data_IF_100072096106
#
_entry.id   IF_100072096106
#
_cell.length_a   1.000
_cell.length_b   1.000
_cell.length_c   1.000
_cell.angle_alpha   90.00
_cell.angle_beta   90.00
_cell.angle_gamma   90.00
#
_symmetry.space_group_name_H-M   'P 1'
#
loop_
_entity.id
_entity.type
_entity.pdbx_description
1 polymer ?
#
# COMPACT_ATOMS: atom_id res chain seq x y z
N UNK A 1 4.93 31.96 17.51
CA UNK A 1 5.30 30.75 16.79
C UNK A 1 6.54 31.46 15.56
N UNK A 2 7.14 30.54 15.14
CA UNK A 2 7.95 30.40 13.93
C UNK A 2 6.85 30.98 12.81
N UNK A 3 7.30 32.41 11.89
CA UNK A 3 6.63 32.30 10.33
C UNK A 3 6.39 31.46 9.40
N UNK A 4 7.66 30.39 9.56
CA UNK A 4 7.89 29.77 8.40
C UNK A 4 7.25 27.92 9.10
N UNK A 5 6.10 27.87 10.52
CA UNK A 5 5.76 26.38 10.54
C UNK A 5 5.06 26.01 9.18
N UNK A 6 5.17 25.02 8.37
CA UNK A 6 4.06 24.11 7.69
C UNK A 6 2.50 24.38 8.40
N UNK A 7 1.38 24.41 7.63
CA UNK A 7 0.02 24.33 8.02
C UNK A 7 0.45 22.78 8.58
N UNK A 8 -0.60 22.16 9.90
CA UNK A 8 -0.83 21.00 10.26
C UNK A 8 -2.21 20.57 9.35
N UNK A 9 -2.05 19.28 9.47
CA UNK A 9 -3.38 17.91 8.82
C UNK A 9 -4.03 18.05 10.16
N UNK A 10 -5.38 18.53 9.61
CA UNK A 10 -6.71 18.67 10.79
C UNK A 10 -7.59 18.21 10.42
N UNK A 11 -7.60 18.15 8.94
CA UNK A 11 -9.16 17.26 8.57
C UNK A 11 -8.80 16.70 7.01
N UNK A 12 -9.04 15.21 7.69
CA UNK A 12 -8.58 14.17 6.21
C UNK A 12 -9.82 13.92 5.73
N UNK A 13 -9.96 13.04 4.40
CA UNK A 13 -10.70 12.35 3.59
C UNK A 13 -9.92 11.21 3.19
N UNK A 14 -10.23 9.95 3.45
CA UNK A 14 -9.81 8.86 2.99
C UNK A 14 -10.63 8.31 1.92
N UNK A 15 -10.10 7.86 0.43
CA UNK A 15 -10.70 7.55 -0.14
C UNK A 15 -10.26 6.21 -0.94
N UNK A 16 -10.76 5.20 -0.72
CA UNK A 16 -10.66 3.83 -0.84
C UNK A 16 -10.25 2.95 0.50
N UNK A 17 -10.59 3.17 1.98
CA UNK A 17 -10.24 3.18 3.15
C UNK A 17 -10.76 1.68 3.79
N UNK A 18 -11.40 1.13 2.93
CA UNK A 18 -11.71 -0.27 3.05
C UNK A 18 -11.56 -1.46 2.04
N UNK A 19 -10.00 -0.99 1.56
CA UNK A 19 -9.16 -1.55 0.43
C UNK A 19 -8.39 -1.94 0.70
N UNK A 20 -7.39 -3.06 0.34
CA UNK A 20 -6.58 -3.67 0.82
C UNK A 20 -5.25 -2.94 1.73
N UNK A 21 -4.88 -1.61 1.12
CA UNK A 21 -3.61 -0.74 1.96
C UNK A 21 -4.84 -0.12 2.67
N UNK A 22 -6.00 0.23 2.25
CA UNK A 22 -6.79 1.61 2.62
C UNK A 22 -6.97 1.36 4.04
N UNK A 23 -7.63 -0.20 4.31
CA UNK A 23 -8.13 -0.92 5.68
C UNK A 23 -6.85 -0.26 6.54
N UNK A 24 -5.40 -0.70 6.33
CA UNK A 24 -4.61 -0.38 7.33
C UNK A 24 -3.76 1.00 7.72
N UNK A 25 -4.18 1.92 6.26
CA UNK A 25 -3.86 3.60 6.61
C UNK A 25 -5.34 3.64 7.16
N UNK A 26 -6.39 3.80 6.88
CA UNK A 26 -7.42 4.40 7.67
C UNK A 26 -7.18 3.57 9.34
N UNK A 27 -6.80 2.44 9.81
CA UNK A 27 -6.95 2.39 10.84
C UNK A 27 -5.69 3.23 11.89
N UNK A 28 -4.59 3.03 11.47
CA UNK A 28 -3.59 4.11 12.00
C UNK A 28 -3.78 5.36 11.70
N UNK A 29 -4.58 5.86 10.88
CA UNK A 29 -5.18 7.27 11.28
C UNK A 29 -6.04 7.37 12.30
N UNK A 30 -6.93 6.69 12.46
CA UNK A 30 -7.96 6.35 13.73
C UNK A 30 -7.70 6.77 14.67
N UNK A 31 -6.36 5.40 14.71
CA UNK A 31 -5.48 5.04 16.28
C UNK A 31 -4.40 6.13 16.92
N UNK A 32 -4.46 7.30 15.83
CA UNK A 32 -3.82 8.74 16.09
C UNK A 32 -4.67 9.87 15.62
N UNK A 33 -6.28 9.73 16.39
CA UNK A 33 -7.46 10.69 15.95
C UNK A 33 -6.90 12.21 16.70
N UNK A 34 -6.29 11.79 17.96
CA UNK A 34 -6.39 13.10 18.67
C UNK A 34 -5.11 14.34 18.40
N UNK A 35 -5.08 14.50 17.11
CA UNK A 35 -3.79 14.51 16.11
C UNK A 35 -5.16 15.77 15.23
N UNK A 36 -5.56 15.10 15.06
CA UNK A 36 -6.99 15.78 13.79
C UNK A 36 -8.38 15.98 14.26
N UNK A 37 -8.87 17.10 13.52
CA UNK A 37 -10.32 17.68 13.92
C UNK A 37 -11.53 16.64 13.39
N UNK A 38 -10.84 16.52 12.11
CA UNK A 38 -11.95 15.54 11.44
C UNK A 38 -11.00 14.54 11.00
N UNK A 39 -11.95 13.29 10.94
CA UNK A 39 -11.55 12.13 9.77
C UNK A 39 -12.68 11.82 8.96
N UNK A 40 -12.72 11.90 7.75
CA UNK A 40 -14.08 11.31 6.96
C UNK A 40 -13.25 10.04 5.90
N UNK A 41 -14.52 9.39 5.53
CA UNK A 41 -14.29 8.70 4.31
C UNK A 41 -15.18 9.12 3.09
N UNK A 42 -14.93 9.04 1.67
CA UNK A 42 -15.80 8.82 0.76
C UNK A 42 -15.78 7.21 0.13
N UNK A 43 -17.19 6.79 0.12
CA UNK A 43 -17.88 5.43 -0.38
C UNK A 43 -18.38 5.12 -0.93
N UNK A 44 -18.90 4.05 -2.02
CA UNK A 44 -20.02 3.89 -2.45
C UNK A 44 -20.69 3.84 -1.72
N UNK A 45 -22.31 3.39 -2.28
CA UNK A 45 -23.24 2.62 -2.12
C UNK A 45 -23.28 1.14 -1.94
N UNK A 46 -22.61 0.76 -3.24
CA UNK A 46 -22.21 -1.03 -3.19
C UNK A 46 -21.03 -1.14 -2.06
N UNK A 47 -20.08 -0.48 -1.20
CA UNK A 47 -19.65 -0.66 -0.84
C UNK A 47 -20.10 -0.72 0.77
N UNK A 48 -21.01 0.12 1.38
CA UNK A 48 -22.19 0.40 2.22
C UNK A 48 -22.61 -1.08 2.82
N UNK A 49 -23.04 -1.67 1.20
CA UNK A 49 -23.77 -2.72 1.77
C UNK A 49 -22.81 -4.14 1.63
N UNK A 50 -21.66 -3.96 1.02
CA UNK A 50 -21.05 -5.18 1.25
C UNK A 50 -20.34 -4.71 2.52
N UNK A 51 -19.67 -4.15 2.93
CA UNK A 51 -19.00 -3.82 4.30
C UNK A 51 -19.23 -3.08 5.14
N UNK A 52 -20.29 -3.88 5.49
CA UNK A 52 -21.54 -3.07 6.96
C UNK A 52 -20.71 -3.29 7.88
N UNK A 53 -20.18 -3.90 8.93
CA UNK A 53 -19.36 -3.92 9.43
C UNK A 53 -18.11 -3.68 9.83
N UNK A 54 -17.13 -3.23 8.67
CA UNK A 54 -15.88 -2.15 8.57
C UNK A 54 -16.78 -0.57 8.66
N UNK A 55 -17.50 -0.63 7.76
CA UNK A 55 -18.28 1.08 7.86
C UNK A 55 -18.92 1.27 9.49
N UNK A 56 -19.86 0.20 10.06
CA UNK A 56 -19.96 0.38 10.95
C UNK A 56 -18.90 0.78 12.46
N UNK A 57 -17.86 0.20 12.40
CA UNK A 57 -16.91 0.30 12.93
C UNK A 57 -16.02 1.70 12.87
N UNK A 58 -16.34 2.04 11.57
CA UNK A 58 -15.47 3.15 11.24
C UNK A 58 -16.34 4.52 11.84
N UNK A 59 -17.29 4.38 12.03
CA UNK A 59 -18.77 5.29 12.37
C UNK A 59 -18.86 5.40 14.05
N UNK A 60 -18.42 3.84 14.29
CA UNK A 60 -18.78 4.05 15.86
C UNK A 60 -16.99 4.58 16.68
N UNK A 61 -15.84 4.71 15.88
CA UNK A 61 -14.56 5.48 15.60
C UNK A 61 -14.93 7.22 16.03
N UNK A 62 -15.76 7.27 15.16
CA UNK A 62 -16.18 8.68 14.70
C UNK A 62 -15.81 9.36 13.63
N UNK A 63 -15.00 8.29 12.84
CA UNK A 63 -15.54 8.55 11.20
C UNK A 63 -16.40 9.12 10.47
N UNK A 64 -16.66 10.63 9.96
CA UNK A 64 -17.41 10.65 9.34
C UNK A 64 -17.58 9.65 7.93
N UNK A 65 -18.68 9.15 7.67
CA UNK A 65 -19.17 8.44 6.29
C UNK A 65 -19.75 9.82 4.99
N UNK A 66 -19.39 9.92 4.13
CA UNK A 66 -19.65 10.42 2.63
C UNK A 66 -19.51 9.99 1.82
N UNK A 67 -21.38 9.42 1.25
CA UNK A 67 -21.51 8.41 0.17
C UNK A 67 -21.73 9.26 -1.27
N UNK A 68 -21.11 8.45 -2.07
CA UNK A 68 -20.68 9.49 -3.41
C UNK A 68 -20.18 8.16 -4.49
N UNK A 69 -20.13 8.03 -5.87
CA UNK A 69 -19.15 7.39 -6.51
C UNK A 69 -18.12 8.47 -7.15
N UNK A 70 -16.91 8.13 -7.41
CA UNK A 70 -15.49 8.97 -7.37
C UNK A 70 -15.69 9.87 -8.80
N UNK A 71 -16.89 9.14 -9.67
CA UNK A 71 -17.05 9.66 -11.18
C UNK A 71 -18.24 11.58 -10.79
N UNK A 72 -18.91 11.07 -9.94
CA UNK A 72 -19.65 12.48 -9.52
C UNK A 72 -18.79 13.73 -8.59
N UNK A 73 -19.18 14.12 -9.47
CA UNK A 73 -18.11 15.79 -9.25
C UNK A 73 -19.14 16.48 -7.91
N UNK A 74 -20.12 16.15 -7.86
CA UNK A 74 -20.67 16.89 -6.96
C UNK A 74 -20.71 16.50 -5.76
N UNK A 75 -21.18 15.35 -5.81
CA UNK A 75 -20.83 14.22 -4.50
C UNK A 75 -19.35 14.17 -4.08
N UNK A 76 -18.45 14.23 -5.10
CA UNK A 76 -16.72 14.40 -4.45
C UNK A 76 -16.51 15.78 -3.60
N UNK A 77 -16.99 16.74 -4.26
CA UNK A 77 -16.63 18.04 -3.96
C UNK A 77 -17.44 18.70 -2.64
N UNK A 78 -18.55 17.66 -2.62
CA UNK A 78 -19.08 17.84 -0.97
C UNK A 78 -18.78 17.41 0.16
N UNK A 79 -17.66 16.02 -0.21
CA UNK A 79 -16.81 14.96 0.73
C UNK A 79 -15.91 16.24 1.04
N UNK A 80 -15.17 17.20 -0.17
CA UNK A 80 -14.17 17.85 0.06
C UNK A 80 -14.63 19.44 1.20
N UNK A 81 -15.54 19.47 1.56
CA UNK A 81 -15.82 20.87 1.64
C UNK A 81 -15.54 20.79 3.64
N UNK A 82 -14.39 21.40 3.64
CA UNK A 82 -14.14 21.92 5.17
C UNK A 82 -12.56 20.76 5.33
N UNK A 83 -12.24 19.99 4.27
CA UNK A 83 -10.94 19.13 4.07
C UNK A 83 -9.52 19.77 3.76
N UNK A 84 -8.68 19.44 4.38
CA UNK A 84 -7.60 20.23 4.07
C UNK A 84 -6.14 19.19 3.13
N UNK A 85 -6.77 18.13 3.80
CA UNK A 85 -5.60 16.69 3.43
C UNK A 85 -6.75 15.39 2.96
N UNK A 86 -5.91 15.16 1.36
CA UNK A 86 -6.80 13.88 1.13
C UNK A 86 -5.67 12.65 1.14
N UNK A 87 -6.13 11.64 1.40
CA UNK A 87 -5.62 10.26 1.46
C UNK A 87 -6.02 9.35 0.69
N UNK A 88 -5.60 9.59 -0.61
CA UNK A 88 -6.36 8.16 -1.45
C UNK A 88 -5.37 7.00 -1.66
N UNK A 89 -6.32 6.02 -0.97
CA UNK A 89 -5.93 4.55 -0.90
C UNK A 89 -6.89 3.71 -2.20
N UNK A 90 -6.92 4.50 -3.34
CA UNK A 90 -7.90 3.58 -4.54
C UNK A 90 -7.06 1.94 -5.09
N UNK A 91 -7.55 1.08 -5.41
CA UNK A 91 -6.79 -0.35 -5.85
C UNK A 91 -6.55 0.63 -7.67
N UNK A 92 -6.05 -0.97 -8.25
CA UNK A 92 -5.61 -0.80 -9.49
C UNK A 92 -6.58 0.29 -10.91
N UNK A 93 -7.97 -0.39 -10.29
CA UNK A 93 -9.09 0.05 -11.22
C UNK A 93 -9.44 1.11 -11.31
N UNK A 94 -9.28 2.19 -10.04
CA UNK A 94 -9.44 3.96 -9.78
C UNK A 94 -7.92 4.32 -9.47
N UNK A 95 -6.83 3.66 -10.18
CA UNK A 95 -5.61 4.81 -10.04
C UNK A 95 -5.93 6.10 -11.13
N UNK A 96 -6.30 5.60 -12.24
CA UNK A 96 -6.67 6.68 -13.37
C UNK A 96 -7.89 7.95 -12.66
N UNK A 97 -8.62 7.94 -12.00
CA UNK A 97 -9.86 8.31 -11.68
C UNK A 97 -9.31 9.72 -10.96
N UNK A 98 -7.96 9.28 -10.34
CA UNK A 98 -7.38 10.05 -9.45
C UNK A 98 -7.16 11.59 -10.47
N UNK A 99 -7.17 11.38 -11.36
CA UNK A 99 -6.69 12.77 -12.40
C UNK A 99 -8.27 13.85 -11.88
N UNK A 100 -9.09 13.16 -12.18
CA UNK A 100 -10.49 13.97 -11.93
C UNK A 100 -9.73 14.85 -10.14
N UNK A 101 -10.35 13.52 -9.49
CA UNK A 101 -10.55 13.52 -7.78
C UNK A 101 -9.20 15.00 -7.32
N UNK A 102 -7.67 15.13 -8.11
CA UNK A 102 -6.99 15.58 -7.91
C UNK A 102 -7.49 17.44 -8.05
N UNK A 103 -8.12 17.22 -9.86
CA UNK A 103 -8.34 18.95 -10.33
C UNK A 103 -9.56 19.23 -9.30
N UNK A 104 -10.57 18.30 -9.11
CA UNK A 104 -12.00 19.21 -8.27
C UNK A 104 -11.33 18.86 -6.85
N UNK A 105 -10.38 18.63 -6.29
CA UNK A 105 -9.36 19.30 -5.12
C UNK A 105 -8.48 20.20 -4.90
N UNK A 106 -7.86 20.69 -5.83
CA UNK A 106 -7.46 21.68 -6.55
C UNK A 106 -8.56 23.32 -6.88
N UNK A 107 -9.48 22.72 -7.15
CA UNK A 107 -10.55 23.91 -7.66
C UNK A 107 -11.70 24.36 -6.26
N UNK A 108 -11.35 23.25 -5.28
CA UNK A 108 -12.15 23.41 -3.90
C UNK A 108 -11.22 23.96 -2.68
N UNK A 109 -10.00 23.84 -3.30
CA UNK A 109 -8.87 24.71 -2.24
C UNK A 109 -8.44 23.77 -1.28
N UNK A 110 -8.55 22.45 -1.31
CA UNK A 110 -7.91 21.23 -0.75
C UNK A 110 -6.41 21.77 -0.21
N UNK A 111 -5.44 21.48 0.43
CA UNK A 111 -4.19 21.71 0.60
C UNK A 111 -3.37 20.62 -0.03
N UNK A 112 -3.60 19.41 0.22
CA UNK A 112 -2.63 18.29 0.09
C UNK A 112 -3.43 17.10 -0.56
N UNK A 113 -2.54 16.39 -1.51
CA UNK A 113 -3.22 15.42 -1.90
C UNK A 113 -1.88 14.04 -1.91
N UNK A 114 -2.47 12.97 -1.31
CA UNK A 114 -1.50 11.49 -0.91
C UNK A 114 -2.15 10.85 -2.06
N UNK A 115 -0.98 10.90 -3.18
CA UNK A 115 -2.00 9.90 -4.31
C UNK A 115 -1.50 8.42 -3.61
N UNK A 116 -2.02 7.40 -4.51
CA UNK A 116 -2.32 6.39 -4.24
C UNK A 116 -0.88 5.68 -5.11
N UNK A 117 0.06 5.55 -4.07
CA UNK A 117 1.81 5.31 -4.68
C UNK A 117 1.38 3.98 -4.19
N UNK A 118 1.87 3.74 -2.92
CA UNK A 118 1.82 2.40 -1.81
C UNK A 118 2.83 1.06 -2.69
N UNK A 119 3.71 1.37 -3.62
CA UNK A 119 4.28 0.44 -4.08
C UNK A 119 5.48 0.89 -4.52
N UNK A 120 6.15 0.23 -5.43
CA UNK A 120 7.44 0.50 -6.21
C UNK A 120 7.76 1.92 -6.72
N UNK A 121 8.59 2.86 -6.86
CA UNK A 121 9.18 3.60 -7.21
C UNK A 121 8.97 3.71 -8.61
N UNK A 122 7.89 4.50 -8.95
CA UNK A 122 7.79 4.25 -10.76
C UNK A 122 8.60 5.37 -11.57
N UNK A 123 9.27 5.91 -10.50
CA UNK A 123 10.23 6.97 -11.78
C UNK A 123 12.13 7.30 -11.46
N UNK A 124 11.82 6.15 -10.32
CA UNK A 124 13.85 5.87 -9.93
C UNK A 124 14.40 5.34 -10.51
N UNK A 125 14.15 4.50 -11.44
CA UNK A 125 15.19 4.09 -13.14
C UNK A 125 14.40 4.40 -14.32
N UNK A 126 15.16 4.76 -14.78
CA UNK A 126 15.00 4.94 -16.14
C UNK A 126 13.76 4.02 -16.34
N UNK A 127 13.82 2.63 -16.74
CA UNK A 127 13.63 1.60 -17.06
C UNK A 127 12.07 1.11 -16.35
N UNK A 128 11.98 1.82 -15.04
CA UNK A 128 10.55 1.87 -14.24
C UNK A 128 9.72 2.65 -14.95
N UNK A 129 10.24 3.78 -15.70
CA UNK A 129 8.82 4.67 -16.23
C UNK A 129 7.96 3.78 -17.89
N UNK A 130 8.53 2.77 -18.07
CA UNK A 130 8.55 1.78 -19.27
C UNK A 130 7.41 0.79 -19.42
N UNK A 131 7.67 0.19 -17.29
CA UNK A 131 6.92 -0.79 -17.02
C UNK A 131 5.06 -0.39 -17.07
N UNK A 132 4.49 -1.69 -17.40
CA UNK A 132 2.75 -1.39 -17.74
C UNK A 132 2.22 -1.01 -16.79
N UNK A 133 2.61 -1.89 -15.51
CA UNK A 133 2.18 -1.52 -14.30
C UNK A 133 2.01 0.23 -13.57
N UNK A 134 3.13 0.62 -14.27
CA UNK A 134 3.42 2.20 -13.46
C UNK A 134 2.49 3.39 -14.84
N UNK A 135 2.27 2.69 -16.05
CA UNK A 135 1.69 3.74 -16.61
C UNK A 135 0.58 4.39 -16.52
N UNK A 136 -0.54 4.09 -15.65
CA UNK A 136 -1.41 4.82 -15.17
C UNK A 136 -1.05 5.83 -13.90
N UNK A 137 0.11 5.35 -12.96
CA UNK A 137 0.51 6.21 -11.81
C UNK A 137 1.54 7.42 -12.19
N UNK A 138 2.15 7.25 -13.60
CA UNK A 138 2.82 8.24 -14.09
C UNK A 138 1.77 9.79 -15.08
N UNK A 139 0.74 9.12 -15.55
CA UNK A 139 -0.24 9.83 -15.85
C UNK A 139 -0.71 10.90 -15.18
N UNK A 140 -1.49 10.13 -13.53
CA UNK A 140 -1.27 11.06 -12.04
C UNK A 140 -0.27 11.95 -12.03
N UNK A 141 0.94 11.17 -12.01
CA UNK A 141 2.31 12.66 -11.53
C UNK A 141 2.10 13.39 -12.14
N UNK A 142 2.27 13.29 -14.02
CA UNK A 142 2.25 14.05 -14.81
C UNK A 142 0.89 14.93 -14.62
N UNK A 143 -0.25 15.31 -14.26
CA UNK A 143 -1.49 15.53 -14.01
C UNK A 143 -0.97 16.53 -12.69
N UNK A 144 -0.87 15.94 -11.39
CA UNK A 144 -0.13 16.21 -10.69
C UNK A 144 0.49 17.77 -10.38
N UNK A 145 1.52 17.80 -11.64
CA UNK A 145 2.67 18.34 -11.40
C UNK A 145 1.89 19.39 -12.38
N UNK A 146 0.59 19.33 -13.06
CA UNK A 146 0.16 20.69 -13.52
C UNK A 146 -0.73 21.30 -12.36
N UNK A 147 -1.01 21.03 -11.10
CA UNK A 147 -1.41 22.13 -10.02
C UNK A 147 -0.58 22.81 -9.92
N UNK A 148 -1.42 24.12 -9.20
CA UNK A 148 -1.06 25.04 -8.91
C UNK A 148 -0.95 25.20 -7.19
N UNK A 149 -2.02 25.12 -6.89
CA UNK A 149 -1.57 25.33 -5.09
C UNK A 149 -2.07 23.94 -4.31
N UNK A 150 -2.23 22.84 -5.02
CA UNK A 150 -2.57 21.83 -4.80
C UNK A 150 -0.97 20.86 -4.37
N UNK A 151 -0.58 20.79 -3.51
CA UNK A 151 0.36 19.96 -2.85
C UNK A 151 0.15 18.30 -2.76
N UNK A 152 1.24 18.14 -3.36
CA UNK A 152 1.26 16.37 -3.07
C UNK A 152 2.46 15.82 -1.83
N UNK A 153 2.21 14.54 -1.71
CA UNK A 153 3.02 13.17 -0.98
C UNK A 153 3.08 12.15 -1.88
N UNK A 154 3.84 11.37 -2.37
CA UNK A 154 4.35 10.19 -3.00
C UNK A 154 4.87 9.38 -2.07
N UNK A 155 3.73 8.37 -1.23
CA UNK A 155 4.99 7.10 -0.40
C UNK A 155 4.91 5.94 -1.13
N UNK A 156 6.01 5.60 -1.57
CA UNK A 156 6.96 4.65 -2.03
C UNK A 156 6.69 3.53 -0.76
N UNK A 157 6.53 2.39 -1.11
CA UNK A 157 6.88 1.53 0.05
C UNK A 157 7.46 0.18 -0.65
N UNK A 158 7.58 -0.31 -2.17
CA UNK A 158 8.14 -1.47 -2.26
C UNK A 158 6.86 -2.19 -2.17
N UNK A 159 7.08 -3.65 -2.00
CA UNK A 159 6.39 -5.26 -1.79
C UNK A 159 5.55 -5.18 -0.84
N UNK A 160 4.22 -5.08 -0.42
CA UNK A 160 4.04 -5.75 0.51
C UNK A 160 4.28 -7.21 1.38
N UNK A 161 5.04 -7.06 2.63
CA UNK A 161 5.52 -8.90 3.52
C UNK A 161 4.31 -9.65 3.07
N UNK A 162 3.27 -8.86 3.71
CA UNK A 162 1.79 -9.51 3.87
C UNK A 162 1.44 -9.86 2.75
N UNK A 163 1.63 -9.95 1.27
CA UNK A 163 1.29 -10.15 0.11
C UNK A 163 1.91 -11.17 -0.29
N UNK A 164 3.80 -11.20 -0.25
CA UNK A 164 4.68 -11.72 -1.01
C UNK A 164 4.87 -13.02 -0.02
N UNK A 165 5.07 -13.14 1.12
CA UNK A 165 5.48 -14.23 2.03
C UNK A 165 4.53 -15.33 1.94
N UNK A 166 2.99 -15.23 1.24
CA UNK A 166 2.18 -15.77 1.33
C UNK A 166 1.99 -17.36 0.06
N UNK A 167 1.01 -17.90 0.34
CA UNK A 167 0.70 -18.99 -0.88
C UNK A 167 0.29 -18.59 -2.12
N UNK A 168 0.59 -18.43 -3.05
CA UNK A 168 0.23 -18.43 -4.46
C UNK A 168 -0.45 -19.67 -4.96
N UNK A 169 -0.81 -20.30 -4.58
CA UNK A 169 -1.55 -21.38 -4.69
C UNK A 169 -2.22 -21.11 -6.60
N UNK A 170 -2.83 -20.70 -7.11
CA UNK A 170 -3.09 -20.67 -8.14
C UNK A 170 -1.73 -20.26 -9.44
N UNK A 171 -0.93 -19.56 -9.39
CA UNK A 171 0.35 -19.64 -10.13
C UNK A 171 1.48 -19.67 -9.07
N UNK A 172 2.23 -20.95 -8.89
CA UNK A 172 2.89 -20.94 -7.53
C UNK A 172 4.69 -20.67 -8.17
N UNK A 173 4.38 -20.85 -9.44
CA UNK A 173 5.62 -20.54 -10.28
C UNK A 173 6.62 -18.58 -10.13
N UNK A 174 5.16 -18.46 -9.90
CA UNK A 174 5.85 -16.71 -9.35
C UNK A 174 6.02 -15.94 -7.72
N UNK A 175 6.36 -17.40 -7.28
CA UNK A 175 6.60 -17.15 -6.26
C UNK A 175 5.49 -17.43 -4.88
N UNK A 176 6.01 -18.68 -4.15
CA UNK A 176 4.87 -19.30 -3.42
C UNK A 176 5.39 -19.42 -1.93
N UNK A 177 4.85 -19.38 -0.87
CA UNK A 177 5.24 -20.25 0.64
C UNK A 177 3.93 -21.00 0.92
N UNK A 178 4.20 -22.27 1.25
CA UNK A 178 3.31 -22.98 1.85
C UNK A 178 3.17 -23.70 3.24
N UNK A 179 2.80 -23.07 4.03
CA UNK A 179 3.06 -23.39 5.32
C UNK A 179 2.47 -24.67 5.32
N UNK A 180 0.97 -25.50 4.88
CA UNK A 180 0.30 -26.51 5.07
C UNK A 180 1.33 -27.63 4.67
N UNK A 181 1.75 -27.54 3.00
CA UNK A 181 2.45 -28.63 3.02
C UNK A 181 3.98 -28.22 2.63
N UNK A 182 4.50 -27.55 3.35
CA UNK A 182 5.80 -26.69 3.64
C UNK A 182 6.48 -27.28 2.20
N UNK A 183 6.36 -26.40 1.05
CA UNK A 183 6.94 -25.88 0.17
C UNK A 183 6.87 -24.74 -0.49
N UNK A 184 7.83 -24.55 -0.93
CA UNK A 184 8.27 -22.78 -1.31
C UNK A 184 8.67 -22.84 -2.67
N UNK A 185 8.46 -21.86 -3.31
CA UNK A 185 8.81 -21.71 -5.09
C UNK A 185 9.70 -20.38 -4.93
N UNK A 186 11.18 -20.20 -4.76
CA UNK A 186 11.48 -18.84 -4.98
C UNK A 186 11.88 -18.71 -6.23
N UNK A 187 12.27 -16.80 -6.21
CA UNK A 187 12.43 -16.13 -7.58
C UNK A 187 13.90 -16.20 -7.92
N UNK A 188 14.17 -15.81 -8.53
CA UNK A 188 15.87 -16.06 -9.46
C UNK A 188 16.83 -17.43 -8.60
N UNK A 189 17.51 -17.16 -7.92
CA UNK A 189 18.66 -17.84 -7.16
C UNK A 189 17.90 -17.45 -5.55
N UNK A 190 16.99 -16.76 -5.10
CA UNK A 190 16.91 -16.98 -3.88
C UNK A 190 18.25 -15.88 -2.99
N UNK A 191 18.85 -15.62 -3.80
CA UNK A 191 20.15 -14.37 -3.15
C UNK A 191 19.75 -12.77 -3.64
N UNK A 192 18.98 -12.54 -4.18
CA UNK A 192 18.69 -10.79 -4.84
C UNK A 192 18.01 -10.54 -3.71
N UNK A 193 18.66 -9.52 -3.18
CA UNK A 193 17.43 -8.76 -1.81
C UNK A 193 16.61 -8.17 -2.14
N UNK A 194 15.12 -7.84 -1.55
CA UNK A 194 13.74 -7.11 -1.50
C UNK A 194 13.65 -6.51 -0.46
N UNK A 195 13.17 -5.33 -0.87
CA UNK A 195 13.12 -4.00 0.54
C UNK A 195 11.61 -4.38 0.44
N UNK A 196 10.98 -4.58 1.81
CA UNK A 196 9.62 -4.95 2.20
C UNK A 196 8.82 -3.76 2.90
N UNK A 197 7.82 -3.63 2.64
CA UNK A 197 6.74 -2.60 4.02
C UNK A 197 5.71 -3.54 3.98
N UNK A 198 5.16 -3.87 5.44
CA UNK A 198 4.34 -4.78 6.29
C UNK A 198 3.39 -3.61 6.09
N UNK A 199 1.91 -4.16 5.86
CA UNK A 199 0.91 -3.14 5.32
C UNK A 199 0.46 -2.46 6.45
N UNK A 200 0.66 -2.74 7.86
CA UNK A 200 0.62 -2.16 8.95
C UNK A 200 1.06 -0.80 9.21
N UNK A 201 2.52 -1.32 8.68
CA UNK A 201 3.54 -0.14 8.67
C UNK A 201 3.26 0.65 7.70
N UNK A 202 2.85 0.92 6.28
CA UNK A 202 2.27 1.67 5.54
C UNK A 202 1.63 2.50 6.27
N UNK A 203 0.89 1.83 7.05
CA UNK A 203 -0.45 3.08 8.00
C UNK A 203 0.41 3.59 8.70
N UNK A 204 1.51 3.10 9.34
CA UNK A 204 2.08 4.00 10.56
C UNK A 204 3.19 5.06 9.68
N UNK A 205 3.49 5.12 8.16
CA UNK A 205 4.39 5.94 7.72
C UNK A 205 3.24 7.05 6.93
N UNK A 206 2.11 6.57 6.36
CA UNK A 206 1.11 7.40 6.29
C UNK A 206 0.75 8.56 7.64
N UNK A 207 0.67 8.13 8.68
CA UNK A 207 0.40 8.81 9.76
C UNK A 207 1.87 10.07 9.95
N UNK A 208 2.71 9.46 10.25
CA UNK A 208 4.01 9.59 10.10
C UNK A 208 4.24 11.28 9.34
N UNK A 209 4.07 10.73 8.08
CA UNK A 209 4.04 12.15 6.84
C UNK A 209 2.69 12.95 6.55
N UNK A 210 1.78 13.06 7.46
CA UNK A 210 0.44 13.21 7.81
C UNK A 210 1.15 15.00 8.92
N UNK A 211 1.54 14.09 10.11
CA UNK A 211 1.92 14.61 11.38
C UNK A 211 3.37 15.55 10.91
N UNK A 212 4.34 15.35 9.56
CA UNK A 212 5.43 15.70 9.51
C UNK A 212 5.50 16.66 8.07
N UNK A 213 4.29 17.79 8.00
CA UNK A 213 4.01 18.19 6.73
C UNK A 213 5.13 18.90 6.18
N UNK A 214 5.76 19.35 6.70
CA UNK A 214 7.16 19.76 6.10
C UNK A 214 8.28 19.24 5.45
N UNK A 215 8.57 17.74 6.09
CA UNK A 215 9.63 17.23 5.00
C UNK A 215 8.40 16.07 4.45
N UNK A 216 7.19 16.09 4.10
CA UNK A 216 6.09 15.44 3.23
C UNK A 216 5.82 16.14 2.65
N UNK A 217 5.84 17.54 2.33
CA UNK A 217 5.16 18.42 1.19
C UNK A 217 6.26 18.19 -0.27
N UNK A 218 5.17 17.91 -1.55
CA UNK A 218 5.98 17.74 -2.26
C UNK A 218 6.74 17.41 -2.89
N UNK A 219 7.11 16.08 -2.54
CA UNK A 219 8.22 15.14 -2.17
C UNK A 219 7.81 13.61 -2.30
N UNK A 220 8.90 12.60 -3.22
CA UNK A 220 8.38 11.06 -2.80
C UNK A 220 8.86 10.92 -1.49
N UNK A 221 8.49 9.97 -0.65
CA UNK A 221 8.91 9.54 0.72
C UNK A 221 9.23 7.94 -0.05
N UNK A 222 10.50 7.65 0.57
CA UNK A 222 10.86 5.93 0.37
C UNK A 222 10.70 5.32 1.76
N UNK A 223 10.11 4.37 2.20
CA UNK A 223 9.90 3.63 3.02
C UNK A 223 10.17 2.33 3.28
N UNK A 224 10.69 1.62 3.68
CA UNK A 224 10.60 0.15 3.95
C UNK A 224 10.72 -0.03 5.93
N UNK A 225 9.77 -1.28 5.82
CA UNK A 225 10.25 -2.45 7.16
C UNK A 225 11.32 -3.08 7.30
N UNK A 226 11.91 -3.92 6.13
CA UNK A 226 12.88 -4.30 6.08
C UNK A 226 13.36 -4.86 4.74
N UNK A 227 14.69 -5.26 4.85
CA UNK A 227 15.02 -5.71 3.45
C UNK A 227 15.78 -7.35 4.05
N UNK A 228 15.24 -8.24 2.83
CA UNK A 228 15.38 -9.60 3.26
C UNK A 228 15.23 -10.41 1.76
N UNK A 229 16.41 -11.56 1.72
CA UNK A 229 16.42 -12.46 0.40
C UNK A 229 15.01 -13.51 0.15
N UNK A 230 14.85 -14.18 -0.78
CA UNK A 230 14.00 -15.15 -0.31
C UNK A 230 14.48 -16.06 0.11
N UNK A 231 15.81 -16.69 0.19
CA UNK A 231 16.70 -17.64 1.02
C UNK A 231 16.30 -17.26 2.36
N UNK A 232 16.57 -15.73 3.18
CA UNK A 232 16.14 -15.57 4.36
C UNK A 232 15.11 -15.84 4.95
N UNK A 233 13.87 -15.96 3.70
CA UNK A 233 12.61 -15.67 4.06
C UNK A 233 12.31 -17.04 4.53
N UNK A 234 12.56 -18.01 3.73
CA UNK A 234 12.50 -19.37 3.45
C UNK A 234 13.01 -20.03 5.23
N UNK A 235 14.21 -19.15 5.53
CA UNK A 235 15.56 -19.96 6.96
C UNK A 235 14.58 -19.77 8.34
N UNK A 236 13.55 -18.27 8.02
CA UNK A 236 12.72 -18.19 9.17
C UNK A 236 11.80 -19.15 9.27
N UNK A 237 10.78 -19.21 8.22
CA UNK A 237 10.07 -20.34 8.03
C UNK A 237 10.57 -21.80 8.35
N UNK A 238 11.61 -22.20 8.29
CA UNK A 238 11.95 -23.59 8.30
C UNK A 238 12.44 -23.47 9.96
N UNK A 239 13.05 -22.28 10.25
CA UNK A 239 13.09 -21.96 12.03
C UNK A 239 11.73 -22.32 12.76
N UNK A 240 10.99 -21.21 12.50
CA UNK A 240 9.53 -21.19 13.13
C UNK A 240 8.87 -22.29 13.12
N UNK A 241 8.68 -22.77 12.06
CA UNK A 241 8.24 -24.53 11.85
C UNK A 241 9.09 -25.28 12.45
N UNK A 242 10.23 -25.42 12.72
CA UNK A 242 10.39 -26.64 12.95
C UNK A 242 11.13 -27.50 11.82
N UNK A 243 10.84 -27.27 10.74
CA UNK A 243 10.75 -28.54 9.41
C UNK A 243 11.52 -27.42 8.10
N UNK A 244 11.87 -28.51 7.78
CA UNK A 244 12.53 -28.65 6.50
C UNK A 244 11.31 -28.74 5.22
N UNK A 245 11.66 -27.65 4.15
CA UNK A 245 10.83 -27.32 3.13
C UNK A 245 10.86 -28.18 1.76
N UNK A 246 10.56 -28.08 0.99
CA UNK A 246 10.57 -28.58 -0.25
C UNK A 246 10.46 -27.62 -0.76
N UNK A 247 11.88 -27.02 -2.12
CA UNK A 247 11.95 -25.94 -2.83
C UNK A 247 12.04 -26.26 -3.94
N UNK A 248 12.17 -25.39 -4.94
CA UNK A 248 12.36 -24.76 -6.04
C UNK A 248 12.41 -23.48 -6.31
N UNK A 249 13.10 -23.27 -7.70
CA UNK A 249 13.39 -22.30 -7.82
C UNK A 249 12.78 -21.81 -9.75
N UNK A 250 12.25 -20.57 -9.75
CA UNK A 250 11.89 -19.65 -10.77
C UNK A 250 13.01 -18.93 -11.50
N UNK A 251 13.75 -19.18 -12.80
CA UNK A 251 14.72 -17.93 -13.03
C UNK A 251 14.00 -16.80 -13.61
N UNK A 252 14.94 -15.90 -13.89
CA UNK A 252 14.63 -14.69 -14.18
C UNK A 252 14.00 -14.76 -15.45
N UNK A 253 14.89 -15.63 -16.57
CA UNK A 253 14.18 -16.03 -18.05
C UNK A 253 13.20 -16.57 -18.14
N UNK A 254 12.72 -17.68 -16.70
CA UNK A 254 11.46 -18.58 -16.82
C UNK A 254 10.06 -16.99 -16.29
N UNK A 255 10.43 -16.43 -15.65
CA UNK A 255 9.68 -14.73 -14.79
C UNK A 255 9.05 -14.36 -16.20
N UNK A 256 10.08 -13.88 -17.23
CA UNK A 256 9.97 -13.34 -18.16
C UNK A 256 9.19 -13.76 -19.33
N UNK A 257 9.69 -14.82 -19.22
CA UNK A 257 8.10 -16.12 -20.47
C UNK A 257 7.09 -15.66 -19.80
N UNK A 258 7.15 -16.04 -18.17
CA UNK A 258 5.57 -16.26 -17.79
C UNK A 258 4.79 -14.71 -17.75
N UNK A 259 5.60 -13.67 -17.35
CA UNK A 259 5.01 -12.29 -17.73
C UNK A 259 4.30 -12.21 -19.14
N UNK A 260 5.53 -12.55 -20.46
CA UNK A 260 4.97 -12.16 -21.33
C UNK A 260 3.41 -13.33 -21.70
N UNK A 261 3.88 -14.87 -21.51
CA UNK A 261 2.43 -15.40 -21.59
C UNK A 261 1.23 -14.91 -20.82
N UNK A 262 1.20 -13.96 -20.07
CA UNK A 262 0.16 -13.39 -18.82
C UNK A 262 -0.68 -12.28 -19.71
N UNK A 263 0.57 -11.43 -20.22
CA UNK A 263 0.01 -9.99 -21.08
C UNK A 263 -0.53 -10.67 -22.52
N UNK A 264 -0.11 -11.86 -23.26
CA UNK A 264 -0.79 -12.30 -24.23
C UNK A 264 -2.06 -12.60 -24.26
N UNK A 265 -2.78 -13.27 -22.83
CA UNK A 265 -4.48 -13.39 -22.38
C UNK A 265 -4.53 -12.55 -21.98
N UNK A 266 -4.52 -11.39 -21.94
CA UNK A 266 -4.59 -10.06 -20.58
C UNK A 266 -5.39 -10.57 -19.36
N UNK A 267 -4.32 -11.48 -18.87
CA UNK A 267 -4.33 -12.15 -17.42
C UNK A 267 -4.19 -11.20 -16.46
N UNK A 268 -5.51 -11.09 -15.26
CA UNK A 268 -5.26 -9.90 -14.56
C UNK A 268 -3.74 -10.16 -13.47
N UNK A 269 -2.98 -11.14 -13.70
CA UNK A 269 -1.78 -11.96 -13.21
C UNK A 269 -0.71 -11.13 -13.58
N UNK A 270 -1.14 -10.73 -14.92
CA UNK A 270 0.14 -10.22 -15.56
C UNK A 270 0.93 -8.81 -14.94
N UNK A 271 0.18 -8.02 -14.30
CA UNK A 271 1.32 -7.02 -13.47
C UNK A 271 1.64 -7.67 -12.40
N UNK A 272 0.45 -8.37 -11.28
CA UNK A 272 1.63 -9.04 -10.82
C UNK A 272 3.20 -9.97 -11.14
N UNK A 273 2.98 -10.35 -12.23
CA UNK A 273 4.26 -11.22 -12.73
C UNK A 273 5.34 -9.82 -12.86
N UNK A 274 4.75 -8.96 -13.69
CA UNK A 274 5.82 -7.47 -13.86
C UNK A 274 6.39 -7.11 -12.17
N UNK A 275 5.90 -7.11 -11.51
CA UNK A 275 5.88 -6.26 -9.95
C UNK A 275 7.37 -7.31 -9.27
N UNK A 276 6.70 -8.84 -9.37
CA UNK A 276 7.22 -9.66 -8.96
C UNK A 276 8.93 -9.26 -10.06
N UNK A 277 8.58 -9.73 -10.86
CA UNK A 277 10.03 -9.60 -11.93
C UNK A 277 10.87 -8.15 -11.76
N UNK A 278 10.29 -7.58 -11.53
CA UNK A 278 10.83 -6.12 -11.06
C UNK A 278 11.49 -5.68 -9.49
N UNK A 279 11.04 -6.90 -8.62
CA UNK A 279 11.42 -6.92 -7.35
C UNK A 279 12.65 -7.77 -7.24
N UNK A 280 12.40 -9.02 -7.38
CA UNK A 280 13.35 -9.99 -8.07
C UNK A 280 15.19 -9.15 -8.82
N UNK A 281 14.77 -8.40 -9.64
CA UNK A 281 15.83 -7.68 -10.01
C UNK A 281 16.10 -6.60 -9.33
N UNK A 282 16.16 -6.48 -8.10
CA UNK A 282 16.78 -5.52 -7.37
C UNK A 282 15.91 -4.14 -7.49
N UNK A 283 15.00 -3.94 -8.02
CA UNK A 283 13.82 -2.44 -8.37
C UNK A 283 13.31 -2.15 -7.13
N UNK A 284 13.51 -2.57 -5.75
CA UNK A 284 13.56 -1.88 -4.30
C UNK A 284 14.52 -1.27 -3.56
N UNK A 285 15.47 -1.69 -4.20
CA UNK A 285 16.64 -1.48 -3.41
C UNK A 285 17.04 -0.07 -3.99
N UNK A 286 16.53 0.83 -3.06
CA UNK A 286 16.78 2.29 -3.12
C UNK A 286 18.16 2.93 -2.23
N UNK A 287 18.65 3.84 -2.87
CA UNK A 287 20.36 4.20 -2.21
C UNK A 287 19.87 4.82 -1.27
N UNK A 288 18.89 5.65 -0.58
CA UNK A 288 18.29 6.10 0.84
C UNK A 288 16.53 5.59 0.96
N UNK A 289 16.59 5.65 2.06
CA UNK A 289 15.38 5.59 2.56
C UNK A 289 15.35 6.76 3.41
N UNK A 290 14.10 6.91 3.19
CA UNK A 290 13.16 8.53 4.18
C UNK A 290 13.02 8.16 5.81
N UNK A 291 12.80 6.94 5.90
CA UNK A 291 12.02 6.60 6.73
C UNK A 291 12.59 7.28 8.13
N UNK A 292 13.84 7.67 8.32
CA UNK A 292 14.24 8.49 9.31
C UNK A 292 13.83 10.09 9.96
N UNK A 293 13.29 10.65 8.05
CA UNK A 293 12.49 11.87 8.33
C UNK A 293 11.34 12.13 8.69
N UNK A 294 10.47 10.66 9.01
CA UNK A 294 9.29 10.87 9.43
C UNK A 294 9.40 10.23 10.91
N UNK A 295 10.35 10.32 11.17
CA UNK A 295 10.78 10.13 13.33
C UNK A 295 11.28 8.70 13.09
N UNK A 296 11.22 8.71 14.44
CA UNK A 296 11.68 7.10 14.93
C UNK A 296 10.29 6.34 15.19
N UNK A 297 9.85 5.35 14.45
CA UNK A 297 8.86 4.39 13.63
C UNK A 297 9.42 2.91 13.75
N UNK A 298 8.59 2.19 14.97
CA UNK A 298 8.91 0.69 15.22
C UNK A 298 7.87 0.28 14.24
N UNK A 299 9.09 -0.51 13.42
CA UNK A 299 7.86 -1.71 12.00
C UNK A 299 8.23 -2.89 12.41
N UNK A 300 7.51 -3.65 12.18
CA UNK A 300 7.88 -5.06 11.47
C UNK A 300 8.79 -5.80 11.22
N UNK A 301 9.45 -6.68 11.58
CA UNK A 301 10.54 -7.53 11.23
C UNK A 301 10.02 -8.65 10.23
N UNK A 302 11.12 -9.63 10.07
CA UNK A 302 11.08 -10.73 8.82
C UNK A 302 10.60 -11.85 9.59
N UNK A 303 10.52 -11.70 11.35
CA UNK A 303 10.25 -12.94 12.38
C UNK A 303 9.01 -12.10 12.41
N UNK A 304 8.41 -11.22 12.57
CA UNK A 304 7.11 -10.92 13.09
C UNK A 304 6.16 -11.20 11.61
N UNK A 305 6.80 -11.41 10.82
CA UNK A 305 6.18 -11.39 9.29
C UNK A 305 5.96 -12.71 8.83
N UNK A 306 6.83 -13.23 9.07
CA UNK A 306 7.03 -14.91 8.68
C UNK A 306 6.01 -15.56 10.30
N UNK A 307 5.80 -15.13 11.24
CA UNK A 307 5.04 -15.82 12.32
C UNK A 307 3.42 -15.05 12.12
N UNK A 308 2.86 -14.03 11.39
CA UNK A 308 1.85 -13.85 10.78
C UNK A 308 0.97 -14.65 9.65
N UNK A 309 2.29 -15.17 8.74
CA UNK A 309 1.56 -15.87 7.68
C UNK A 309 1.83 -16.84 8.53
N UNK A 310 2.63 -17.88 9.17
CA UNK A 310 2.48 -19.04 9.38
C UNK A 310 0.89 -19.24 10.56
N UNK A 311 0.73 -18.04 11.08
CA UNK A 311 -1.13 -18.37 11.82
C UNK A 311 -2.05 -18.12 10.61
N UNK A 312 -2.02 -17.12 9.95
CA UNK A 312 -2.79 -16.64 9.13
C UNK A 312 -2.87 -18.34 8.16
N UNK A 313 -1.81 -18.76 7.64
CA UNK A 313 -2.14 -20.26 6.97
C UNK A 313 -2.72 -21.43 7.62
N UNK A 314 -2.29 -21.50 8.86
CA UNK A 314 -2.32 -22.74 9.68
C UNK A 314 -4.45 -22.31 10.34
N UNK A 315 -4.74 -21.31 10.64
CA UNK A 315 -6.22 -20.89 11.22
C UNK A 315 -6.88 -21.12 10.59
N UNK A 316 -6.46 -20.59 8.68
CA UNK A 316 -7.30 -20.39 7.18
C UNK A 316 -7.82 -18.68 7.27
N UNK A 317 -8.31 -18.13 6.46
CA UNK A 317 -8.47 -17.08 6.19
C UNK A 317 -9.76 -16.55 6.68
N UNK A 318 -10.69 -17.40 6.87
CA UNK A 318 -12.06 -17.28 7.76
C UNK A 318 -11.79 -16.76 9.29
N UNK A 319 -10.50 -16.95 9.77
CA UNK A 319 -10.32 -16.26 11.22
C UNK A 319 -9.57 -15.23 11.36
N UNK A 320 -9.10 -14.59 9.89
CA UNK A 320 -8.43 -13.35 10.17
C UNK A 320 -9.78 -12.36 10.63
N UNK A 321 -9.50 -11.52 11.70
CA UNK A 321 -10.13 -10.41 12.09
C UNK A 321 -10.55 -9.08 10.51
N UNK A 322 -11.89 -9.32 10.33
CA UNK A 322 -12.14 -8.14 9.64
C UNK A 322 -11.73 -7.14 10.59
N UNK A 323 -11.91 -6.04 10.03
CA UNK A 323 -11.61 -4.33 10.66
C UNK A 323 -11.74 -4.24 12.38
N UNK A 324 -13.16 -5.53 12.72
CA UNK A 324 -13.73 -5.41 14.18
C UNK A 324 -13.06 -6.34 15.05
N UNK A 325 -12.51 -7.53 14.46
CA UNK A 325 -11.74 -8.53 15.52
C UNK A 325 -10.38 -8.08 15.70
N UNK A 326 -9.44 -6.94 14.70
CA UNK A 326 -7.91 -6.91 15.29
C UNK A 326 -8.14 -6.08 16.07
N UNK A 327 -9.42 -5.06 16.71
CA UNK A 327 -9.71 -4.10 17.35
C UNK A 327 -9.61 -4.76 18.90
N UNK A 328 -10.09 -6.13 19.06
CA UNK A 328 -10.40 -6.36 20.73
C UNK A 328 -9.24 -7.02 21.20
N UNK A 329 -7.88 -6.89 21.04
CA UNK A 329 -7.08 -7.56 20.92
C UNK A 329 -6.38 -6.65 21.68
N UNK A 330 -6.77 -5.78 22.33
CA UNK A 330 -5.93 -5.11 23.56
C UNK A 330 -6.40 -4.97 24.68
#
# INVERSE_FOLDING_TARGET
>A
MSPYAAPKTKNILIIGSTGTIGTYITRAIVDQREHFERICILTSEKTLVQKVQDIAALEAWGVEIFTGRLESESAVKRAYEGIDTIVSCVGRAGIEKQIKLITWAEQVGVRRFFTSEYGTDIEYWPESSKEPPHQLKLKVRAHMKTMKRLEYTYLVTGPYSDLYFGAMKTKPEIGHFDVKEKTAVLLGDGEGPVSFTAMADVGKFVVAALLNTRESRNTTLVVHSFTATPNEILAEYEEQTGAKWDVSYTSMERLKEIEKEEYQVYSPMAAVVTLRRIWTDGGTLYKFYDDSLLGEIETETLQSQVAAQIIKQEEGEGNFPSLLRKLSLV
#
